data_IF_799530088468
#
_entry.id   IF_799530088468
#
_cell.length_a   1.000
_cell.length_b   1.000
_cell.length_c   1.000
_cell.angle_alpha   90.00
_cell.angle_beta   90.00
_cell.angle_gamma   90.00
#
_symmetry.space_group_name_H-M   'P 1'
#
loop_
_entity.id
_entity.type
_entity.pdbx_description
1 polymer ?
#
# COMPACT_ATOMS: atom_id res chain seq x y z
N UNK A 1 22.69 -7.99 7.90
CA UNK A 1 21.75 -7.67 6.65
C UNK A 1 21.16 -8.39 5.76
N UNK A 2 20.16 -9.54 6.12
CA UNK A 2 19.67 -9.88 5.10
C UNK A 2 18.78 -9.69 4.01
N UNK A 3 18.24 -8.63 3.89
CA UNK A 3 17.80 -6.99 3.50
C UNK A 3 18.38 -7.25 1.82
N UNK A 4 18.40 -8.14 1.19
CA UNK A 4 18.73 -7.93 -0.30
C UNK A 4 19.19 -9.17 -1.37
N UNK A 5 18.68 -10.25 -1.38
CA UNK A 5 19.28 -11.37 -2.20
C UNK A 5 18.42 -11.01 -3.51
N UNK A 6 17.77 -10.38 -3.49
CA UNK A 6 17.15 -10.33 -5.16
C UNK A 6 17.66 -9.23 -6.18
N UNK A 7 17.52 -7.62 -4.85
CA UNK A 7 18.68 -6.38 -5.86
C UNK A 7 20.35 -6.96 -5.92
N UNK A 8 20.79 -7.28 -4.66
CA UNK A 8 22.03 -8.43 -5.17
C UNK A 8 22.39 -9.12 -6.55
N UNK A 9 21.29 -9.76 -6.84
CA UNK A 9 21.29 -10.59 -8.06
C UNK A 9 20.69 -9.78 -9.63
N UNK A 10 20.16 -8.86 -9.29
CA UNK A 10 19.63 -8.00 -10.61
C UNK A 10 20.41 -6.98 -10.86
N UNK A 11 21.74 -6.76 -10.30
CA UNK A 11 22.51 -5.63 -10.14
C UNK A 11 23.45 -5.91 -10.95
N UNK A 12 23.86 -7.45 -10.90
CA UNK A 12 24.85 -8.15 -12.04
C UNK A 12 24.82 -8.34 -13.11
N UNK A 13 23.44 -8.47 -13.68
CA UNK A 13 22.69 -8.74 -15.01
C UNK A 13 21.46 -7.24 -15.55
N UNK A 14 21.53 -6.55 -14.86
CA UNK A 14 20.47 -5.48 -14.77
C UNK A 14 21.43 -4.30 -15.37
N UNK A 15 21.90 -4.59 -16.55
CA UNK A 15 23.03 -3.93 -17.42
C UNK A 15 22.01 -2.90 -18.42
N UNK A 16 22.15 -1.36 -18.61
CA UNK A 16 21.33 -1.23 -19.64
C UNK A 16 21.50 -1.66 -20.86
N UNK A 17 21.49 -1.17 -22.44
CA UNK A 17 20.20 -0.83 -22.97
C UNK A 17 18.79 -1.68 -22.17
N UNK A 18 17.99 -1.42 -21.54
CA UNK A 18 16.34 -1.40 -21.32
C UNK A 18 15.86 -0.92 -23.00
N UNK A 19 15.32 -1.51 -23.60
CA UNK A 19 14.10 -1.17 -24.51
C UNK A 19 12.59 -1.17 -24.36
N UNK A 20 12.17 -2.24 -23.63
CA UNK A 20 10.89 -2.94 -23.38
C UNK A 20 10.63 -2.76 -21.77
N UNK A 21 9.64 -2.56 -21.54
CA UNK A 21 9.03 -3.44 -19.83
C UNK A 21 9.29 -4.67 -19.55
N UNK A 22 9.19 -5.33 -21.18
CA UNK A 22 9.01 -7.12 -21.06
C UNK A 22 10.46 -7.63 -21.19
N UNK A 23 11.69 -6.86 -21.49
CA UNK A 23 13.12 -7.04 -21.16
C UNK A 23 13.41 -7.29 -19.62
N UNK A 24 12.56 -6.62 -18.15
CA UNK A 24 12.42 -7.07 -17.09
C UNK A 24 12.29 -8.24 -16.87
N UNK A 25 11.17 -8.74 -17.41
CA UNK A 25 10.85 -10.05 -16.88
C UNK A 25 11.94 -10.97 -18.09
N UNK A 26 12.06 -11.29 -18.88
CA UNK A 26 13.32 -11.71 -19.60
C UNK A 26 14.49 -12.11 -18.66
N UNK A 27 15.18 -10.89 -18.02
CA UNK A 27 16.10 -10.36 -17.32
C UNK A 27 16.05 -11.31 -15.52
N UNK A 28 15.09 -10.70 -15.06
CA UNK A 28 14.81 -11.09 -13.89
C UNK A 28 14.66 -12.40 -13.93
N UNK A 29 14.36 -13.28 -14.90
CA UNK A 29 14.10 -14.97 -15.16
C UNK A 29 15.54 -15.49 -15.38
N UNK A 30 16.83 -14.65 -15.87
CA UNK A 30 17.97 -15.27 -16.15
C UNK A 30 18.95 -14.52 -14.95
N UNK A 31 18.35 -14.16 -14.00
CA UNK A 31 19.36 -13.50 -12.95
C UNK A 31 19.32 -14.59 -11.78
N UNK A 32 18.51 -15.68 -11.60
CA UNK A 32 18.87 -16.70 -10.62
C UNK A 32 18.65 -18.15 -11.55
N UNK A 33 19.69 -18.73 -12.55
CA UNK A 33 19.88 -19.76 -13.29
C UNK A 33 19.18 -21.21 -12.54
N UNK A 34 19.38 -21.93 -11.24
CA UNK A 34 18.99 -22.61 -10.80
C UNK A 34 17.81 -22.76 -10.23
N UNK A 35 16.49 -21.55 -9.88
CA UNK A 35 15.75 -21.49 -9.73
C UNK A 35 15.68 -19.73 -9.86
N UNK A 36 14.83 -19.93 -10.96
CA UNK A 36 13.81 -18.37 -11.48
C UNK A 36 13.51 -18.11 -11.02
N UNK A 37 13.08 -16.25 -10.94
CA UNK A 37 12.11 -15.86 -10.48
C UNK A 37 10.89 -16.07 -11.02
N UNK A 38 9.51 -16.67 -10.28
CA UNK A 38 8.84 -16.29 -10.78
C UNK A 38 7.77 -14.68 -10.54
N UNK A 39 7.76 -14.19 -11.60
CA UNK A 39 7.61 -12.72 -11.94
C UNK A 39 6.15 -13.09 -12.82
N UNK A 40 5.23 -12.50 -12.00
CA UNK A 40 3.61 -12.18 -12.33
C UNK A 40 3.60 -10.98 -12.54
N UNK A 41 2.56 -10.73 -13.92
CA UNK A 41 2.69 -9.49 -14.79
C UNK A 41 1.28 -9.25 -13.67
N UNK A 42 1.53 -7.52 -13.00
CA UNK A 42 -0.25 -7.18 -12.59
C UNK A 42 -0.91 -6.98 -13.63
N UNK A 43 -2.08 -7.30 -13.74
CA UNK A 43 -3.56 -7.19 -14.49
C UNK A 43 -4.43 -6.58 -13.39
N UNK A 44 -5.25 -5.52 -14.29
CA UNK A 44 -6.36 -4.99 -13.53
C UNK A 44 -6.75 -5.48 -12.03
N UNK A 45 -7.13 -7.01 -12.26
CA UNK A 45 -7.34 -7.59 -11.40
C UNK A 45 -6.48 -7.87 -9.85
N UNK A 46 -5.24 -7.94 -9.84
CA UNK A 46 -4.94 -7.35 -8.96
C UNK A 46 -4.76 -6.55 -7.73
N UNK A 47 -5.27 -5.73 -8.12
CA UNK A 47 -6.00 -4.26 -7.36
C UNK A 47 -7.61 -4.52 -6.65
N UNK A 48 -7.11 -4.79 -5.35
CA UNK A 48 -8.38 -4.93 -4.69
C UNK A 48 -9.15 -4.02 -4.67
N UNK A 49 -10.71 -3.93 -5.63
CA UNK A 49 -11.73 -2.89 -4.88
C UNK A 49 -11.84 -2.95 -4.17
N UNK A 50 -12.05 -1.62 -3.11
CA UNK A 50 -12.56 -1.37 -1.97
C UNK A 50 -13.66 -0.51 -2.28
N UNK A 51 -14.22 0.04 -3.26
CA UNK A 51 -15.19 1.32 -3.49
C UNK A 51 -16.37 0.34 -2.59
N UNK A 52 -16.81 -0.64 -2.44
CA UNK A 52 -17.89 -1.46 -1.84
C UNK A 52 -17.83 -1.28 -0.60
N UNK A 53 -16.73 -1.27 0.47
CA UNK A 53 -16.57 -1.09 1.38
C UNK A 53 -17.10 -0.13 2.41
N UNK A 54 -18.32 -0.46 3.65
CA UNK A 54 -18.63 0.73 4.24
C UNK A 54 -18.01 1.46 4.48
N UNK A 55 -18.32 2.76 5.07
CA UNK A 55 -17.34 3.56 5.85
C UNK A 55 -16.06 4.29 4.69
N UNK A 56 -15.73 3.94 3.75
CA UNK A 56 -14.84 4.60 3.40
C UNK A 56 -15.03 6.08 3.17
N UNK A 57 -13.44 6.90 3.20
CA UNK A 57 -13.39 7.88 2.88
C UNK A 57 -13.40 8.70 1.64
N UNK A 58 -14.07 9.27 1.58
CA UNK A 58 -14.14 9.89 -0.09
C UNK A 58 -12.94 10.97 -0.50
N UNK A 59 -12.59 11.83 0.81
CA UNK A 59 -11.43 12.51 1.22
C UNK A 59 -10.77 12.33 2.55
N UNK A 60 -9.70 12.51 2.15
CA UNK A 60 -8.78 12.69 3.38
C UNK A 60 -8.49 14.16 4.01
N UNK A 61 -8.92 14.86 3.18
CA UNK A 61 -9.27 16.53 3.68
C UNK A 61 -9.53 17.18 4.99
N UNK A 62 -8.87 17.65 5.63
CA UNK A 62 -9.25 17.78 7.12
C UNK A 62 -9.94 19.29 6.94
N UNK A 63 -9.73 19.97 6.58
CA UNK A 63 -10.73 21.24 6.11
C UNK A 63 -11.96 21.27 4.83
N UNK A 64 -12.62 22.07 4.92
CA UNK A 64 -13.97 21.88 4.18
C UNK A 64 -14.25 23.77 2.99
N UNK A 65 -13.47 24.64 4.00
CA UNK A 65 -13.74 26.13 2.87
C UNK A 65 -12.26 26.31 2.69
N UNK A 66 -12.07 27.32 1.87
CA UNK A 66 -11.41 28.06 1.47
C UNK A 66 -10.55 28.74 2.51
N UNK A 67 -8.95 28.61 2.49
CA UNK A 67 -8.19 28.81 3.47
C UNK A 67 -7.89 27.88 4.73
N UNK A 68 -8.92 26.30 4.59
CA UNK A 68 -8.82 25.48 5.86
C UNK A 68 -8.01 24.95 5.35
N UNK A 69 -7.33 23.75 6.48
CA UNK A 69 -5.92 22.76 5.84
C UNK A 69 -6.34 21.64 4.96
N UNK A 70 -5.73 21.81 4.13
CA UNK A 70 -5.73 20.40 2.75
C UNK A 70 -5.04 19.31 3.25
N UNK A 71 -4.65 18.27 2.37
CA UNK A 71 -4.45 17.45 2.83
C UNK A 71 -2.91 16.97 2.83
N UNK A 72 -2.37 18.11 1.95
CA UNK A 72 -1.18 18.29 1.56
C UNK A 72 -0.10 19.02 3.19
N UNK A 73 -1.41 19.53 4.15
CA UNK A 73 -0.74 19.97 5.39
C UNK A 73 -0.69 18.61 6.32
N UNK A 74 -1.33 17.67 6.23
CA UNK A 74 -1.46 16.53 7.26
C UNK A 74 -0.07 16.42 7.48
N UNK A 75 0.80 15.88 8.76
CA UNK A 75 1.56 15.48 9.04
C UNK A 75 1.50 14.32 9.91
N UNK A 76 0.24 13.65 10.11
CA UNK A 76 -0.04 12.47 10.74
C UNK A 76 -1.09 12.15 10.13
N UNK A 77 -1.23 10.34 10.48
CA UNK A 77 -2.78 9.70 10.19
C UNK A 77 -2.75 8.84 11.29
N UNK A 78 -3.85 8.44 12.05
CA UNK A 78 -3.59 7.58 13.11
C UNK A 78 -5.45 6.41 12.88
N UNK A 79 -5.00 5.62 13.13
CA UNK A 79 -6.61 4.58 12.87
C UNK A 79 -5.97 3.70 14.18
N UNK A 80 -6.82 4.27 15.00
CA UNK A 80 -7.51 3.45 16.46
C UNK A 80 -8.96 3.81 16.63
N UNK A 81 -9.73 2.31 16.92
CA UNK A 81 -10.62 1.68 17.37
C UNK A 81 -11.68 2.40 16.01
N UNK A 82 -11.33 1.84 14.74
CA UNK A 82 -11.92 2.22 13.31
C UNK A 82 -12.36 3.77 13.38
N UNK A 83 -11.68 4.63 13.76
CA UNK A 83 -11.70 5.87 13.59
C UNK A 83 -10.61 6.33 13.45
N UNK A 84 -10.49 7.28 12.28
CA UNK A 84 -8.97 8.31 11.72
C UNK A 84 -8.93 9.72 12.35
N UNK A 85 -7.40 9.81 12.66
CA UNK A 85 -7.69 10.97 13.56
C UNK A 85 -6.15 11.65 12.70
N UNK A 86 -5.63 12.98 12.63
CA UNK A 86 -5.18 13.59 12.01
C UNK A 86 -4.45 14.43 12.89
N UNK A 87 -2.92 14.88 12.51
CA UNK A 87 -2.87 16.61 13.31
C UNK A 87 -1.96 17.25 11.74
N UNK A 88 -2.17 18.19 12.06
CA UNK A 88 -1.47 19.19 11.41
C UNK A 88 0.33 19.79 11.48
N UNK A 89 0.23 19.23 12.44
CA UNK A 89 1.59 19.39 13.20
C UNK A 89 1.80 18.31 14.22
N UNK A 90 3.54 18.07 14.04
CA UNK A 90 4.03 17.15 15.55
C UNK A 90 3.19 17.28 16.71
N UNK A 91 3.38 18.18 17.01
CA UNK A 91 3.13 18.83 18.56
C UNK A 91 1.82 18.85 19.02
N UNK A 92 0.55 18.83 17.82
CA UNK A 92 -0.58 19.22 18.46
C UNK A 92 -1.04 17.63 18.34
N UNK A 93 -2.51 17.52 19.78
CA UNK A 93 -3.21 16.35 19.70
C UNK A 93 -3.48 16.19 18.33
N UNK A 94 -4.00 14.76 18.52
CA UNK A 94 -4.86 14.16 17.54
C UNK A 94 -6.66 14.27 17.49
N UNK A 95 -6.78 15.13 16.62
CA UNK A 95 -8.26 15.06 16.26
C UNK A 95 -8.78 14.04 15.38
N UNK A 96 -10.06 14.18 15.43
CA UNK A 96 -10.46 13.22 14.37
C UNK A 96 -10.85 13.96 13.70
N UNK A 97 -11.22 13.25 12.47
CA UNK A 97 -10.99 13.90 10.88
C UNK A 97 -12.52 13.54 10.68
N UNK A 98 -12.73 14.93 9.66
CA UNK A 98 -14.41 15.08 9.49
C UNK A 98 -14.59 14.09 8.70
N UNK A 99 -15.73 13.63 8.47
CA UNK A 99 -16.18 12.42 7.58
C UNK A 99 -17.54 12.71 7.17
N UNK A 100 -17.99 12.40 5.88
CA UNK A 100 -19.33 12.75 5.75
C UNK A 100 -19.99 11.35 5.39
N UNK A 101 -20.70 11.22 6.64
CA UNK A 101 -21.45 10.09 6.26
C UNK A 101 -22.21 9.92 5.53
N UNK A 102 -22.34 9.19 4.50
CA UNK A 102 -22.64 8.16 3.00
C UNK A 102 -23.60 7.38 3.71
N UNK A 103 -24.97 7.62 3.98
CA UNK A 103 -25.91 7.07 4.59
C UNK A 103 -25.47 5.20 5.18
N UNK A 104 -25.34 5.43 6.44
CA UNK A 104 -25.38 3.50 7.07
C UNK A 104 -25.80 2.70 6.05
N UNK A 105 -24.70 2.16 5.31
CA UNK A 105 -24.93 0.85 4.92
C UNK A 105 -24.07 0.37 6.44
N UNK A 106 -24.69 -0.65 6.91
CA UNK A 106 -23.90 -1.99 7.95
C UNK A 106 -22.82 -1.80 7.64
N UNK A 107 -21.76 -2.04 8.68
CA UNK A 107 -20.49 -2.07 8.29
C UNK A 107 -20.11 -3.39 8.21
N UNK A 108 -19.84 -3.83 6.76
CA UNK A 108 -19.70 -5.28 6.54
C UNK A 108 -18.02 -5.70 6.83
N UNK A 109 -17.97 -5.86 7.71
CA UNK A 109 -16.47 -5.61 7.88
C UNK A 109 -15.84 -6.62 6.84
N UNK A 110 -14.53 -5.80 6.38
CA UNK A 110 -13.93 -6.51 5.26
C UNK A 110 -13.46 -7.77 5.57
N UNK A 111 -13.89 -9.25 4.63
CA UNK A 111 -13.42 -10.50 4.70
C UNK A 111 -11.97 -10.03 5.12
N UNK A 112 -11.06 -10.72 6.30
CA UNK A 112 -10.21 -10.80 6.44
C UNK A 112 -8.83 -11.63 6.09
N UNK A 113 -8.61 -10.57 5.39
CA UNK A 113 -7.02 -11.36 4.56
C UNK A 113 -6.42 -12.35 4.95
N UNK A 114 -5.64 -12.25 6.17
CA UNK A 114 -5.36 -13.23 6.70
C UNK A 114 -5.55 -13.67 7.97
N UNK A 115 -5.68 -14.61 8.30
CA UNK A 115 -6.35 -15.26 9.71
C UNK A 115 -5.35 -15.32 10.71
N UNK A 116 -4.04 -15.12 10.77
CA UNK A 116 -3.05 -14.66 11.15
C UNK A 116 -1.68 -14.49 10.92
N UNK A 117 -0.57 -13.62 10.70
CA UNK A 117 1.03 -13.41 10.20
C UNK A 117 1.50 -14.54 9.51
N UNK A 118 1.63 -14.55 8.48
CA UNK A 118 2.68 -15.41 7.83
C UNK A 118 3.95 -15.88 8.84
N UNK A 119 4.36 -17.06 9.29
CA UNK A 119 5.43 -17.76 10.18
C UNK A 119 5.76 -17.12 9.01
N UNK A 120 6.93 -16.79 8.41
CA UNK A 120 8.15 -16.88 7.55
C UNK A 120 9.15 -17.77 7.81
N UNK A 121 9.03 -18.95 8.74
CA UNK A 121 9.71 -19.62 9.42
C UNK A 121 9.40 -20.95 8.63
N UNK A 122 10.17 -21.64 7.70
CA UNK A 122 10.83 -22.79 6.77
C UNK A 122 10.53 -22.99 5.56
N UNK A 123 11.48 -22.48 4.85
CA UNK A 123 12.18 -23.47 4.09
C UNK A 123 13.23 -23.47 3.62
N UNK A 124 14.45 -23.87 4.49
CA UNK A 124 15.87 -24.24 4.15
C UNK A 124 15.56 -25.44 3.10
#
# INVERSE_FOLDING_TARGET
MEVDSVHSTLEKKFKAPIFTPMDYVSRMRQCRPSQPYVVHYLDLNFSKNYEEVPGNFTTIRPGRRFGDATVNDIRGILYVNGEVQYKVRHSYEWEALPQRTINSREPVAPARLYNSPINNDVTK
#
